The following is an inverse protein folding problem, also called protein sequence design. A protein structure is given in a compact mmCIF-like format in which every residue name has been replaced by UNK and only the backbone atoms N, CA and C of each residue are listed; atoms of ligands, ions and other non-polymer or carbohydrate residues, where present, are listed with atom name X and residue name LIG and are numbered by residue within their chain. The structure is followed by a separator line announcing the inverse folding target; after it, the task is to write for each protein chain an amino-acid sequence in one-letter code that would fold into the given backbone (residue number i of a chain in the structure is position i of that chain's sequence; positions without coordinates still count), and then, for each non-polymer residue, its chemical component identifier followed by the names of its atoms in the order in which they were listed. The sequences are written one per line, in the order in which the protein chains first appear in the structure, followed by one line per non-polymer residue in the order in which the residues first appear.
data_IF_283939294329
#
_entry.id   IF_283939294329
#
_cell.length_a   1.000
_cell.length_b   1.000
_cell.length_c   1.000
_cell.angle_alpha   90.00
_cell.angle_beta   90.00
_cell.angle_gamma   90.00
#
_symmetry.space_group_name_H-M   'P 1'
#
loop_
_entity.id
_entity.type
_entity.pdbx_description
1 polymer ?
#
# COMPACT_ATOMS: atom_id res chain seq x y z
N UNK A 1 3.00 29.20 21.63
CA UNK A 1 1.43 28.72 21.12
C UNK A 1 1.42 28.87 19.83
N UNK A 2 1.00 27.82 18.94
CA UNK A 2 0.53 27.33 18.02
C UNK A 2 -0.91 28.35 17.22
N UNK A 3 -0.62 29.63 16.93
CA UNK A 3 -1.91 30.31 16.51
C UNK A 3 -2.87 29.36 15.70
N UNK A 4 -4.23 29.10 15.68
CA UNK A 4 -5.20 28.63 14.62
C UNK A 4 -4.91 29.20 13.41
N UNK A 5 -5.27 28.62 11.97
CA UNK A 5 -5.60 29.26 10.69
C UNK A 5 -6.74 29.84 10.72
N UNK A 6 -6.92 31.04 9.97
CA UNK A 6 -8.20 32.01 9.64
C UNK A 6 -9.54 30.64 9.42
N UNK A 7 -9.18 30.49 8.18
CA UNK A 7 -10.45 29.13 7.90
C UNK A 7 -9.78 27.74 7.80
N UNK A 8 -11.05 26.89 7.83
CA UNK A 8 -11.07 25.64 7.80
C UNK A 8 -11.92 25.06 6.91
N UNK A 9 -11.38 23.76 6.23
CA UNK A 9 -11.91 23.23 5.82
C UNK A 9 -12.34 21.47 6.27
N UNK A 10 -13.63 21.72 5.26
CA UNK A 10 -14.43 19.90 5.76
C UNK A 10 -13.25 19.10 5.05
N UNK A 11 -13.25 17.63 5.71
CA UNK A 11 -11.71 16.69 5.23
C UNK A 11 -13.09 15.63 4.30
N UNK A 12 -12.90 15.69 2.84
CA UNK A 12 -13.64 14.58 2.10
C UNK A 12 -13.27 13.31 3.16
N UNK A 13 -14.38 12.21 2.55
CA UNK A 13 -14.60 10.96 2.80
C UNK A 13 -13.08 10.01 2.47
N UNK A 14 -12.41 9.70 3.18
CA UNK A 14 -11.54 8.79 3.06
C UNK A 14 -9.95 9.96 2.54
N UNK A 15 -10.27 11.42 2.81
CA UNK A 15 -8.59 12.02 2.22
C UNK A 15 -7.38 11.78 2.86
N UNK A 16 -6.41 11.80 2.14
CA UNK A 16 -5.22 11.80 2.33
C UNK A 16 -4.54 12.91 3.32
N UNK A 17 -3.91 12.78 4.27
CA UNK A 17 -3.39 13.92 4.99
C UNK A 17 -3.03 15.26 3.98
N UNK A 18 -2.32 14.70 3.24
CA UNK A 18 -1.53 15.77 2.35
C UNK A 18 -2.30 16.13 1.49
N UNK A 19 -3.60 15.99 0.63
CA UNK A 19 -4.81 16.71 0.14
C UNK A 19 -5.77 17.46 1.16
N UNK A 20 -5.81 16.94 2.20
CA UNK A 20 -6.27 18.18 2.89
C UNK A 20 -5.42 19.30 3.55
N UNK A 21 -4.18 19.32 3.51
CA UNK A 21 -3.31 20.46 4.31
C UNK A 21 -3.10 20.86 3.05
N UNK A 22 -3.01 20.63 1.53
CA UNK A 22 -2.80 21.63 0.56
C UNK A 22 -4.64 22.11 0.07
N UNK A 23 -5.76 21.46 0.64
CA UNK A 23 -6.86 22.40 1.09
C UNK A 23 -6.69 23.75 1.62
N UNK A 24 -6.38 23.16 2.65
CA UNK A 24 -6.19 24.01 4.13
C UNK A 24 -5.16 25.28 3.53
N UNK A 25 -4.29 24.98 2.98
CA UNK A 25 -3.10 26.06 2.83
C UNK A 25 -3.69 27.16 1.45
N UNK A 26 -4.56 26.26 0.44
CA UNK A 26 -5.20 26.81 -0.54
C UNK A 26 -6.08 28.07 0.08
N UNK A 27 -6.95 27.66 0.89
CA UNK A 27 -7.92 28.70 1.08
C UNK A 27 -7.53 29.81 2.27
N UNK A 28 -6.42 29.86 2.84
CA UNK A 28 -5.69 30.35 3.84
C UNK A 28 -4.23 31.15 3.18
N UNK A 29 -4.05 31.21 2.01
CA UNK A 29 -3.36 31.64 1.10
C UNK A 29 -2.01 31.42 1.33
N UNK A 30 -1.76 30.52 1.90
CA UNK A 30 -0.37 29.75 1.95
C UNK A 30 0.21 28.80 0.92
N UNK A 31 1.43 29.20 0.97
CA UNK A 31 2.46 28.32 -0.37
C UNK A 31 2.17 26.96 -0.75
N UNK A 32 1.78 26.21 0.64
CA UNK A 32 1.88 24.49 0.54
C UNK A 32 1.02 24.14 1.93
N UNK A 33 1.46 22.73 2.06
CA UNK A 33 1.22 21.82 2.94
C UNK A 33 1.95 22.00 3.76
N UNK A 34 3.67 22.19 3.37
CA UNK A 34 4.80 22.55 4.52
C UNK A 34 4.29 23.81 5.22
N UNK A 35 3.75 24.92 4.95
CA UNK A 35 3.41 26.07 5.66
C UNK A 35 2.66 25.64 7.18
N UNK A 36 1.47 24.89 6.39
CA UNK A 36 0.63 24.00 7.43
C UNK A 36 1.21 23.58 8.38
N UNK A 37 2.16 22.73 8.52
CA UNK A 37 3.03 21.85 9.47
C UNK A 37 3.70 22.68 10.63
N UNK A 38 4.85 23.79 9.53
CA UNK A 38 5.61 24.91 10.18
C UNK A 38 4.38 25.57 11.13
N UNK A 39 3.55 25.77 10.53
CA UNK A 39 2.32 26.37 11.38
C UNK A 39 1.81 25.46 12.91
N UNK A 40 1.94 24.72 12.39
CA UNK A 40 1.71 23.52 13.94
C UNK A 40 3.25 23.09 14.43
N UNK A 41 4.15 23.64 14.33
CA UNK A 41 5.76 23.57 14.75
C UNK A 41 6.03 21.73 14.55
N UNK A 42 5.68 21.26 13.13
CA UNK A 42 5.96 20.06 12.77
C UNK A 42 7.19 20.55 11.60
N UNK A 43 8.43 20.33 12.07
CA UNK A 43 9.53 20.49 11.51
C UNK A 43 9.76 19.49 10.46
N UNK A 44 8.86 18.27 10.48
CA UNK A 44 8.91 16.92 8.94
C UNK A 44 7.94 17.19 8.43
N UNK A 45 7.67 16.57 7.30
CA UNK A 45 6.82 16.51 6.19
C UNK A 45 5.62 15.71 6.47
N UNK A 46 5.51 15.15 7.73
CA UNK A 46 4.13 14.85 8.67
C UNK A 46 4.38 14.64 9.79
N UNK A 47 3.02 14.89 10.89
CA UNK A 47 3.22 14.53 11.71
C UNK A 47 3.91 13.14 12.29
N UNK A 48 5.04 12.98 13.45
CA UNK A 48 5.16 11.50 13.53
C UNK A 48 5.15 11.11 14.85
N UNK A 49 4.21 12.09 15.96
CA UNK A 49 3.89 11.77 17.13
C UNK A 49 2.01 12.34 17.29
N UNK A 50 1.24 11.52 17.95
CA UNK A 50 0.17 12.37 18.72
C UNK A 50 0.21 13.44 18.54
N UNK A 51 0.91 14.60 19.65
CA UNK A 51 1.14 15.72 19.80
C UNK A 51 1.16 16.49 18.92
N UNK A 52 2.14 15.72 17.83
CA UNK A 52 2.22 16.92 16.28
C UNK A 52 0.82 16.91 15.58
N UNK A 53 -0.06 15.66 15.65
CA UNK A 53 -1.13 15.48 14.89
C UNK A 53 -2.22 16.28 15.99
N UNK A 54 -2.10 16.37 17.13
CA UNK A 54 -2.85 17.51 18.01
C UNK A 54 -2.44 18.80 17.33
N UNK A 55 -0.95 19.24 17.58
CA UNK A 55 -0.70 20.49 17.11
C UNK A 55 -1.69 21.09 15.79
N UNK A 56 -1.45 19.60 14.81
CA UNK A 56 -1.61 20.13 13.47
C UNK A 56 -3.29 20.47 13.14
N UNK A 57 -4.40 19.48 14.71
CA UNK A 57 -5.64 19.54 14.48
C UNK A 57 -5.95 21.05 14.69
N UNK A 58 -5.20 21.40 15.81
CA UNK A 58 -5.63 22.48 16.60
C UNK A 58 -5.25 24.12 15.61
N UNK A 59 -4.59 23.61 15.09
CA UNK A 59 -3.95 24.95 13.48
C UNK A 59 -5.05 25.10 12.71
N UNK A 60 -5.39 23.35 11.74
CA UNK A 60 -6.16 23.67 10.95
C UNK A 60 -8.08 23.50 11.34
N UNK A 61 -7.71 23.46 13.11
CA UNK A 61 -9.75 23.81 13.66
C UNK A 61 -10.03 22.69 13.28
N UNK A 62 -9.40 21.27 13.56
CA UNK A 62 -10.38 20.15 13.11
C UNK A 62 -9.91 19.21 14.50
N UNK A 63 -10.57 17.90 14.51
CA UNK A 63 -10.71 17.03 15.19
C UNK A 63 -9.59 16.70 15.52
N UNK A 64 -9.01 16.11 16.59
CA UNK A 64 -7.30 15.63 16.72
C UNK A 64 -7.53 14.19 16.41
N UNK A 65 -8.95 13.72 16.93
CA UNK A 65 -9.14 11.87 16.74
C UNK A 65 -9.19 11.98 14.91
N UNK A 66 -10.11 12.96 14.24
CA UNK A 66 -9.69 12.81 12.25
C UNK A 66 -8.32 12.63 12.52
N UNK A 67 -7.17 13.93 12.72
CA UNK A 67 -5.80 14.22 11.89
C UNK A 67 -5.23 13.06 12.59
N UNK A 68 -5.32 12.41 13.49
CA UNK A 68 -4.26 11.44 13.88
C UNK A 68 -5.22 9.87 13.05
N UNK A 69 -6.11 9.78 13.01
CA UNK A 69 -6.41 8.04 12.19
C UNK A 69 -6.33 8.60 10.75
N UNK A 70 -6.19 10.20 9.85
CA UNK A 70 -5.71 10.01 8.60
C UNK A 70 -4.20 10.05 8.37
N UNK A 71 -3.38 10.59 9.47
CA UNK A 71 -2.21 10.77 9.65
C UNK A 71 -1.50 9.27 10.09
N UNK A 72 -0.31 8.91 9.11
CA UNK A 72 0.40 7.62 9.26
C UNK A 72 1.34 7.56 10.42
N UNK A 73 0.55 7.16 11.65
CA UNK A 73 1.31 7.21 13.13
C UNK A 73 2.15 6.01 13.60
N UNK A 74 3.54 6.07 13.96
CA UNK A 74 4.14 4.78 14.96
C UNK A 74 3.07 4.30 15.99
N UNK A 75 2.69 2.75 15.96
CA UNK A 75 1.98 2.54 17.05
C UNK A 75 3.19 1.38 17.60
N UNK A 76 3.45 0.76 18.71
CA UNK A 76 4.21 -0.33 19.38
C UNK A 76 2.96 -1.12 19.63
N UNK A 77 3.18 -1.94 19.53
CA UNK A 77 2.66 -3.44 19.65
C UNK A 77 3.44 -4.03 20.17
N UNK A 78 3.19 -5.10 21.30
CA UNK A 78 3.95 -5.68 22.57
C UNK A 78 2.99 -7.11 21.95
N UNK A 79 3.40 -8.32 21.89
CA UNK A 79 3.06 -9.52 21.63
C UNK A 79 3.08 -10.40 23.12
N UNK A 80 2.92 -11.85 23.11
CA UNK A 80 2.39 -12.15 24.60
C UNK A 80 3.54 -12.50 25.08
N UNK A 81 4.86 -12.37 24.04
CA UNK A 81 5.91 -12.82 24.41
C UNK A 81 7.11 -11.68 24.68
N UNK A 82 6.47 -10.37 25.15
CA UNK A 82 7.01 -9.13 25.20
C UNK A 82 8.28 -8.58 24.13
N UNK A 83 7.59 -8.84 23.06
CA UNK A 83 8.28 -8.62 21.77
C UNK A 83 7.46 -7.27 21.15
N UNK A 84 8.52 -6.04 20.91
CA UNK A 84 7.69 -4.56 20.56
C UNK A 84 7.92 -5.15 18.94
N UNK A 85 6.71 -5.07 18.34
CA UNK A 85 6.64 -4.66 16.87
C UNK A 85 5.86 -3.44 16.42
N UNK A 86 7.15 -2.95 15.87
CA UNK A 86 6.55 -1.44 15.45
C UNK A 86 5.52 -1.72 14.07
N UNK A 87 4.26 -1.03 14.48
CA UNK A 87 3.20 -0.93 13.40
C UNK A 87 2.74 0.73 13.22
N UNK A 88 2.53 0.95 11.92
CA UNK A 88 1.37 1.87 11.20
C UNK A 88 0.10 2.18 11.55
N UNK A 89 -0.38 2.86 12.47
CA UNK A 89 -1.72 2.90 12.14
C UNK A 89 -1.97 3.97 11.53
N UNK A 90 -3.05 4.14 10.85
CA UNK A 90 -3.74 4.78 9.35
C UNK A 90 -5.17 4.04 9.20
N UNK A 91 -5.90 5.10 9.42
CA UNK A 91 -7.72 4.84 9.01
C UNK A 91 -8.34 3.72 9.87
N UNK A 92 -7.48 3.65 11.10
CA UNK A 92 -7.91 2.30 12.29
C UNK A 92 -7.46 1.44 11.42
N UNK A 93 -6.39 1.13 10.83
CA UNK A 93 -5.61 0.03 10.42
C UNK A 93 -3.99 -0.04 10.74
N UNK A 94 -3.96 -1.17 11.40
CA UNK A 94 -2.31 -1.19 11.82
C UNK A 94 -1.82 -2.44 11.07
N UNK A 95 -0.69 -1.45 10.18
CA UNK A 95 0.14 -2.18 9.01
C UNK A 95 1.90 -2.60 9.50
N UNK A 96 2.33 -2.85 8.89
CA UNK A 96 3.75 -3.36 9.26
C UNK A 96 4.75 -1.82 8.54
N UNK A 97 5.45 -1.39 9.02
CA UNK A 97 5.92 0.33 8.44
C UNK A 97 6.82 -0.42 7.09
N UNK A 98 6.68 -1.20 6.39
CA UNK A 98 7.18 -1.41 5.02
C UNK A 98 5.73 -1.71 3.96
N UNK A 99 5.00 -1.58 4.72
CA UNK A 99 4.19 -1.96 3.79
C UNK A 99 2.60 -0.44 3.53
N UNK A 100 3.13 0.21 4.34
CA UNK A 100 2.79 1.83 4.47
C UNK A 100 3.72 2.79 3.89
N UNK A 101 3.40 4.04 2.73
CA UNK A 101 4.81 5.27 2.80
C UNK A 101 4.26 6.06 3.85
N UNK A 102 5.41 6.35 4.34
CA UNK A 102 5.54 7.32 5.56
C UNK A 102 6.16 8.63 5.12
N UNK A 103 7.38 8.68 3.71
CA UNK A 103 8.25 9.62 3.86
C UNK A 103 7.40 10.54 2.64
N UNK A 104 8.17 11.64 1.79
CA UNK A 104 7.25 12.66 1.09
C UNK A 104 6.84 11.75 -0.18
N UNK A 105 7.55 10.57 -0.85
CA UNK A 105 6.11 10.62 -1.51
C UNK A 105 4.97 9.95 -1.72
N UNK A 106 4.45 10.47 -2.68
CA UNK A 106 2.90 10.58 -2.77
C UNK A 106 2.56 9.52 -4.06
N UNK A 107 1.24 8.72 -4.16
CA UNK A 107 1.04 8.27 -5.23
C UNK A 107 -0.47 8.97 -5.66
N UNK A 108 -1.18 9.14 -6.72
CA UNK A 108 -2.30 10.44 -6.97
C UNK A 108 -2.46 9.59 -8.28
N UNK A 109 -3.78 9.64 -8.41
CA UNK A 109 -4.67 8.91 -9.30
C UNK A 109 -4.89 10.11 -10.27
N UNK A 110 -4.30 10.54 -11.34
CA UNK A 110 -5.14 11.64 -12.63
C UNK A 110 -6.31 11.83 -12.46
N UNK A 111 -7.31 10.86 -12.86
CA UNK A 111 -8.89 11.09 -12.95
C UNK A 111 -9.26 11.52 -11.81
N UNK A 112 -8.54 11.16 -10.26
CA UNK A 112 -9.51 11.73 -9.04
C UNK A 112 -8.80 12.99 -8.50
N UNK A 113 -7.77 13.87 -9.17
CA UNK A 113 -7.38 14.64 -9.25
C UNK A 113 -8.02 15.75 -10.46
N UNK A 114 -8.52 15.34 -11.49
CA UNK A 114 -9.13 16.00 -12.25
C UNK A 114 -10.81 15.65 -12.10
N UNK A 115 -11.39 14.72 -11.23
CA UNK A 115 -12.70 15.19 -11.33
C UNK A 115 -13.41 15.90 -9.14
N UNK A 116 -12.29 15.39 -8.54
CA UNK A 116 -12.37 15.95 -7.21
C UNK A 116 -11.23 17.08 -6.92
N UNK A 117 -9.76 17.12 -7.55
CA UNK A 117 -8.77 17.73 -7.03
C UNK A 117 -8.50 17.16 -5.07
N UNK A 118 -8.57 15.61 -5.28
CA UNK A 118 -8.29 15.07 -3.71
C UNK A 118 -7.15 14.09 -4.59
N UNK A 119 -6.70 13.42 -3.32
CA UNK A 119 -6.46 12.08 -2.84
C UNK A 119 -6.56 11.39 -2.12
N UNK A 120 -7.04 10.10 -2.07
CA UNK A 120 -7.34 8.88 -1.02
C UNK A 120 -5.93 8.92 -0.22
N UNK A 121 -6.42 8.72 1.09
CA UNK A 121 -5.42 7.74 1.57
C UNK A 121 -5.30 6.23 1.92
N UNK A 122 -5.70 5.67 0.87
CA UNK A 122 -5.66 4.25 0.70
C UNK A 122 -4.45 4.36 -0.39
N UNK A 123 -4.19 5.08 -1.31
CA UNK A 123 -3.01 5.30 -1.75
C UNK A 123 -1.46 5.21 -1.16
N UNK A 124 -1.39 5.63 -0.14
CA UNK A 124 -0.26 5.04 0.83
C UNK A 124 0.07 3.70 1.16
N UNK A 125 -0.86 2.77 1.07
CA UNK A 125 -0.61 1.48 1.25
C UNK A 125 0.28 0.70 0.00
N UNK A 126 1.30 0.11 0.24
CA UNK A 126 2.71 0.02 -0.67
C UNK A 126 1.85 -0.79 -1.99
N UNK A 127 0.65 -1.47 -1.51
CA UNK A 127 -0.11 -2.64 -2.59
C UNK A 127 -0.96 -1.70 -3.45
N UNK A 128 -1.31 -0.60 -2.93
CA UNK A 128 -2.20 0.20 -4.00
C UNK A 128 -1.56 0.74 -4.23
N UNK A 129 -0.82 0.21 -6.27
CA UNK A 129 -0.61 0.28 -6.94
C UNK A 129 -0.95 1.19 -8.10
N UNK A 130 -2.80 0.80 -8.09
CA UNK A 130 -3.82 1.36 -8.95
C UNK A 130 -5.20 1.71 -8.52
N UNK A 131 -5.93 2.77 -8.79
CA UNK A 131 -6.90 3.33 -8.09
C UNK A 131 -7.93 2.42 -8.44
N UNK A 132 -8.35 1.93 -7.21
CA UNK A 132 -9.64 1.29 -7.16
C UNK A 132 -11.46 2.24 -7.68
N UNK A 133 -11.29 3.53 -7.71
CA UNK A 133 -12.49 4.12 -8.14
C UNK A 133 -12.34 4.15 -9.66
N UNK A 134 -11.19 4.85 -10.41
CA UNK A 134 -10.74 4.89 -11.45
C UNK A 134 -10.56 3.17 -12.46
N UNK A 135 -9.67 2.62 -11.86
CA UNK A 135 -8.92 1.54 -12.51
C UNK A 135 -7.80 1.90 -13.13
N UNK A 136 -6.91 2.94 -13.10
CA UNK A 136 -5.59 3.53 -13.64
C UNK A 136 -4.39 3.23 -12.77
N UNK A 137 -3.16 3.17 -12.93
CA UNK A 137 -2.06 3.40 -12.39
C UNK A 137 -2.12 4.53 -12.06
N UNK A 138 -2.02 4.08 -10.41
CA UNK A 138 -1.43 5.26 -9.62
C UNK A 138 -0.32 6.37 -10.37
N UNK A 139 0.22 7.12 -10.39
CA UNK A 139 1.33 8.04 -10.84
C UNK A 139 2.06 8.55 -9.14
N UNK A 140 3.57 7.91 -9.00
CA UNK A 140 4.17 8.44 -7.87
C UNK A 140 5.64 9.24 -8.65
N UNK A 141 5.11 9.43 -9.87
CA UNK A 141 6.50 10.22 -10.59
C UNK A 141 5.94 11.23 -11.47
N UNK A 142 5.79 12.39 -12.39
CA UNK A 142 5.79 13.39 -13.02
C UNK A 142 5.81 12.42 -14.64
N UNK A 143 4.87 12.76 -15.00
CA UNK A 143 5.00 12.13 -16.41
C UNK A 143 5.74 13.23 -17.41
N UNK A 144 5.96 14.39 -17.23
CA UNK A 144 6.78 15.63 -17.93
C UNK A 144 8.27 15.56 -17.33
N UNK A 145 8.51 15.75 -16.23
CA UNK A 145 9.82 16.24 -15.43
C UNK A 145 10.29 14.43 -14.88
N UNK A 146 9.79 13.39 -15.02
CA UNK A 146 10.16 12.41 -13.95
C UNK A 146 10.58 12.26 -12.41
N UNK A 147 10.90 13.15 -11.97
CA UNK A 147 10.70 13.64 -10.43
C UNK A 147 9.73 12.83 -10.06
N UNK A 148 9.66 12.29 -8.67
CA UNK A 148 8.59 12.10 -7.70
C UNK A 148 7.70 12.71 -6.94
N UNK A 149 7.21 13.02 -6.71
CA UNK A 149 5.28 13.23 -6.31
C UNK A 149 5.71 13.72 -5.12
N UNK A 150 6.24 14.85 -4.87
CA UNK A 150 6.04 14.97 -3.15
C UNK A 150 4.72 15.53 -2.50
N UNK A 151 4.03 14.65 -1.58
CA UNK A 151 3.42 15.62 -0.66
C UNK A 151 3.17 16.70 -0.22
N UNK A 152 4.53 17.22 -0.31
CA UNK A 152 4.63 18.67 -0.05
C UNK A 152 4.81 19.82 -1.09
N UNK A 153 4.34 19.11 -2.36
CA UNK A 153 4.09 20.17 -3.65
C UNK A 153 3.82 21.20 -3.30
N UNK A 154 3.38 22.33 -4.05
CA UNK A 154 3.00 23.59 -3.87
C UNK A 154 1.42 23.60 -4.28
N UNK A 155 1.01 22.80 -4.71
CA UNK A 155 -0.25 22.42 -5.58
C UNK A 155 -0.41 21.12 -5.25
N UNK A 156 -1.70 20.94 -5.13
CA UNK A 156 -2.46 19.45 -5.14
C UNK A 156 -2.53 18.77 -6.94
N UNK A 157 -2.96 19.65 -7.52
CA UNK A 157 -2.91 19.12 -9.14
C UNK A 157 -1.99 19.36 -9.85
N UNK A 158 -0.80 20.31 -9.45
CA UNK A 158 0.32 20.71 -10.30
C UNK A 158 1.23 19.96 -9.75
N UNK A 159 2.18 19.03 -10.43
CA UNK A 159 4.00 19.17 -9.85
C UNK A 159 4.95 20.12 -10.15
N UNK A 160 5.79 20.32 -9.01
CA UNK A 160 6.86 21.14 -9.03
C UNK A 160 7.43 21.79 -10.31
N UNK A 161 7.17 20.95 -11.34
CA UNK A 161 7.52 21.69 -13.36
C UNK A 161 6.52 21.89 -13.36
N UNK A 162 5.33 22.58 -12.99
CA UNK A 162 4.05 23.05 -13.35
C UNK A 162 3.13 21.99 -14.57
N UNK A 163 3.47 20.98 -14.63
CA UNK A 163 2.61 20.17 -15.09
C UNK A 163 1.42 19.59 -14.33
N UNK A 164 0.57 19.68 -15.11
CA UNK A 164 -1.21 19.06 -14.76
C UNK A 164 -0.90 18.12 -14.19
N UNK A 165 -1.05 17.47 -13.59
CA UNK A 165 -1.44 15.97 -12.42
C UNK A 165 -3.08 15.48 -13.21
N UNK A 166 -4.02 16.41 -13.51
CA UNK A 166 -5.47 15.78 -13.46
C UNK A 166 -5.73 15.33 -15.04
N UNK A 167 -4.16 16.43 -15.93
CA UNK A 167 -4.69 15.81 -17.37
C UNK A 167 -2.98 14.97 -17.47
N UNK A 168 -2.96 14.26 -16.80
CA UNK A 168 -2.00 13.31 -17.14
C UNK A 168 -2.81 11.86 -18.13
N UNK A 169 -1.80 11.34 -18.62
CA UNK A 169 -2.71 9.97 -19.15
C UNK A 169 -2.86 8.89 -18.44
N UNK A 170 -4.01 8.94 -18.44
CA UNK A 170 -4.64 7.20 -17.60
C UNK A 170 -4.08 6.26 -18.01
N UNK A 171 -3.39 5.50 -17.71
CA UNK A 171 -3.19 3.75 -18.36
C UNK A 171 -3.79 2.87 -17.14
N UNK A 172 -4.94 2.59 -17.92
CA UNK A 172 -5.42 1.27 -17.46
C UNK A 172 -5.03 0.14 -16.80
N UNK A 173 -5.74 -0.53 -15.93
CA UNK A 173 -4.76 -1.90 -15.20
C UNK A 173 -5.82 -2.86 -15.65
N UNK A 174 -4.96 -4.20 -15.74
CA UNK A 174 -5.40 -5.68 -15.89
C UNK A 174 -6.24 -5.80 -14.64
N UNK A 175 -7.38 -6.89 -14.75
CA UNK A 175 -8.08 -7.24 -14.11
C UNK A 175 -7.44 -7.88 -12.98
N UNK A 176 -6.76 -8.82 -12.44
CA UNK A 176 -5.96 -8.77 -11.20
C UNK A 176 -5.09 -7.98 -10.44
N UNK A 177 -5.04 -6.62 -11.49
CA UNK A 177 -4.79 -5.46 -10.86
C UNK A 177 -5.67 -4.75 -9.87
N UNK A 178 -6.71 -4.52 -10.55
CA UNK A 178 -8.12 -3.91 -10.51
C UNK A 178 -8.89 -4.75 -8.99
N UNK A 179 -8.43 -6.36 -9.00
CA UNK A 179 -9.10 -6.18 -7.95
C UNK A 179 -8.37 -6.58 -6.62
N UNK A 180 -7.00 -6.36 -6.69
CA UNK A 180 -6.29 -5.83 -5.55
C UNK A 180 -6.23 -4.57 -5.21
N UNK A 181 -6.95 -3.82 -6.02
CA UNK A 181 -6.93 -2.68 -5.69
C UNK A 181 -7.86 -2.17 -4.98
N UNK A 182 -9.52 -2.61 -5.52
CA UNK A 182 -10.64 -2.59 -4.60
C UNK A 182 -10.64 -3.65 -3.56
N UNK A 183 -9.90 -4.71 -3.49
CA UNK A 183 -10.20 -5.45 -2.16
C UNK A 183 -9.55 -4.73 -0.96
N UNK A 184 -8.37 -3.60 -1.40
CA UNK A 184 -7.40 -3.17 -0.36
C UNK A 184 -8.25 -1.67 0.18
N UNK A 185 -9.16 -1.09 -1.13
CA UNK A 185 -9.71 -0.07 -0.75
C UNK A 185 -10.96 -0.65 -0.17
N UNK A 186 -11.73 -1.62 -0.56
CA UNK A 186 -12.79 -2.20 0.75
C UNK A 186 -12.12 -2.09 2.05
N UNK A 187 -11.23 -3.24 2.31
CA UNK A 187 -10.79 -3.02 3.53
C UNK A 187 -10.40 -2.20 4.21
N UNK A 188 -9.85 -1.39 3.53
CA UNK A 188 -9.84 -0.13 4.07
C UNK A 188 -10.88 0.78 4.32
N UNK A 189 -11.84 1.40 3.61
CA UNK A 189 -13.10 2.09 3.98
C UNK A 189 -13.96 1.24 5.33
N UNK A 190 -13.85 0.13 5.63
CA UNK A 190 -14.22 -1.05 6.45
C UNK A 190 -13.87 -0.19 7.74
N UNK A 191 -13.28 0.67 8.29
CA UNK A 191 -12.89 1.39 9.48
C UNK A 191 -13.50 2.29 9.70
N UNK A 192 -14.14 3.27 8.50
CA UNK A 192 -14.79 4.36 8.59
C UNK A 192 -16.13 4.47 7.92
N UNK A 193 -16.30 3.56 6.91
CA UNK A 193 -17.93 3.54 6.26
C UNK A 193 -18.71 2.44 6.70
N UNK A 194 -20.04 2.64 6.49
CA UNK A 194 -21.06 1.57 7.31
C UNK A 194 -21.37 0.37 5.76
N UNK A 195 -21.53 1.33 4.75
CA UNK A 195 -22.39 0.73 3.47
C UNK A 195 -21.17 0.60 2.70
N UNK A 196 -20.04 -0.44 2.99
CA UNK A 196 -19.20 -0.52 2.11
C UNK A 196 -19.06 -1.50 0.84
N UNK A 197 -18.64 -0.82 -0.32
CA UNK A 197 -19.53 -1.71 -1.70
C UNK A 197 -19.09 -3.52 -1.29
N UNK A 198 -19.84 -3.89 -2.03
CA UNK A 198 -19.34 -5.75 -1.67
C UNK A 198 -18.18 -6.42 -2.34
N UNK A 199 -17.52 -7.20 -1.94
CA UNK A 199 -16.67 -7.72 -2.37
C UNK A 199 -16.31 -8.26 -3.83
N UNK A 200 -15.21 -7.37 -4.65
CA UNK A 200 -14.91 -8.32 -6.39
C UNK A 200 -15.61 -9.72 -6.22
N UNK A 201 -16.77 -9.95 -6.61
CA UNK A 201 -16.53 -10.91 -7.06
C UNK A 201 -15.88 -11.90 -7.93
N UNK A 202 -14.67 -11.62 -8.45
CA UNK A 202 -13.46 -12.32 -8.57
C UNK A 202 -12.33 -12.88 -7.81
N UNK A 203 -12.62 -11.95 -6.28
CA UNK A 203 -11.51 -12.44 -5.49
C UNK A 203 -11.87 -13.71 -4.63
N UNK A 204 -10.57 -14.21 -4.37
CA UNK A 204 -10.78 -15.37 -3.89
C UNK A 204 -11.17 -15.60 -2.12
N UNK A 205 -12.06 -15.92 -1.23
CA UNK A 205 -13.14 -16.51 -0.28
C UNK A 205 -11.97 -15.54 0.39
N UNK A 206 -11.04 -16.73 0.43
CA UNK A 206 -9.87 -16.74 1.48
C UNK A 206 -9.20 -15.56 1.28
N UNK A 207 -9.04 -14.49 0.57
CA UNK A 207 -7.99 -13.45 0.91
C UNK A 207 -9.67 -12.39 1.39
N UNK A 208 -11.02 -12.29 0.74
CA UNK A 208 -12.00 -11.72 1.45
C UNK A 208 -11.95 -11.56 2.85
N UNK A 209 -11.60 -12.72 3.31
CA UNK A 209 -11.23 -13.15 5.09
C UNK A 209 -10.28 -12.34 5.84
N UNK A 210 -9.55 -12.05 5.15
CA UNK A 210 -8.28 -11.08 5.77
C UNK A 210 -8.77 -9.79 6.10
N UNK A 211 -8.17 -9.20 7.42
CA UNK A 211 -8.08 -7.65 7.49
C UNK A 211 -6.93 -7.39 6.69
N UNK A 212 -7.29 -5.73 6.65
CA UNK A 212 -6.22 -5.03 6.03
C UNK A 212 -4.58 -5.62 6.18
N UNK A 213 -4.55 -5.29 7.22
CA UNK A 213 -2.59 -5.85 7.83
C UNK A 213 -2.39 -6.87 7.05
N UNK A 214 -3.28 -7.53 7.34
CA UNK A 214 -3.05 -9.76 6.81
C UNK A 214 -2.85 -9.54 5.43
N UNK A 215 -4.40 -8.83 4.58
CA UNK A 215 -4.25 -8.66 3.31
C UNK A 215 -2.95 -8.21 2.50
N UNK A 216 -2.38 -6.90 3.36
CA UNK A 216 -1.05 -6.38 3.22
C UNK A 216 -0.14 -7.37 2.91
N UNK A 217 0.19 -8.43 4.14
CA UNK A 217 0.96 -8.95 4.73
C UNK A 217 0.99 -10.55 3.41
N UNK A 218 -0.14 -10.91 3.36
CA UNK A 218 -0.83 -11.93 2.27
C UNK A 218 0.17 -11.72 0.66
N UNK A 219 -0.06 -10.23 0.35
CA UNK A 219 0.42 -9.67 -0.91
C UNK A 219 1.70 -9.59 -0.59
N UNK A 220 2.87 -9.39 0.14
CA UNK A 220 3.96 -9.02 0.32
C UNK A 220 4.41 -10.54 0.17
N UNK A 221 4.03 -11.14 0.95
CA UNK A 221 4.83 -13.12 0.34
C UNK A 221 4.61 -13.29 -0.79
N UNK A 222 2.93 -13.36 -1.18
CA UNK A 222 3.46 -13.18 -3.12
C UNK A 222 3.84 -12.63 -3.80
N UNK A 223 3.97 -11.04 -3.68
CA UNK A 223 4.99 -10.40 -3.97
C UNK A 223 6.30 -10.70 -4.26
N UNK A 224 7.30 -11.13 -3.24
CA UNK A 224 8.38 -11.67 -3.11
C UNK A 224 8.60 -12.98 -3.75
N UNK A 225 8.04 -13.82 -3.43
CA UNK A 225 7.70 -15.11 -4.31
C UNK A 225 7.70 -15.06 -5.82
N UNK A 226 6.73 -14.08 -5.82
CA UNK A 226 6.41 -14.03 -7.50
C UNK A 226 7.81 -13.13 -8.33
N UNK A 227 8.63 -12.67 -7.75
CA UNK A 227 9.87 -11.79 -8.43
C UNK A 227 11.68 -12.96 -7.99
N UNK A 228 11.27 -13.86 -7.56
CA UNK A 228 12.62 -14.53 -6.99
C UNK A 228 13.64 -15.12 -7.84
N UNK A 229 13.45 -14.36 -9.59
CA UNK A 229 13.63 -14.81 -10.82
C UNK A 229 15.29 -14.04 -10.89
N UNK A 230 15.91 -13.17 -10.42
CA UNK A 230 17.43 -13.23 -10.36
C UNK A 230 18.26 -12.78 -9.69
N UNK A 231 18.25 -13.94 -8.99
CA UNK A 231 19.55 -14.26 -7.90
C UNK A 231 19.15 -13.10 -6.57
N UNK A 232 18.78 -14.42 -5.73
CA UNK A 232 18.47 -13.89 -4.33
C UNK A 232 17.35 -13.16 -3.27
N UNK A 233 16.66 -14.95 -2.83
CA UNK A 233 15.37 -15.24 -2.15
C UNK A 233 14.97 -13.78 -1.42
N UNK A 234 16.39 -12.56 -1.16
CA UNK A 234 16.24 -11.95 -0.01
C UNK A 234 16.15 -10.10 -0.33
N UNK A 235 15.42 -10.32 -1.64
CA UNK A 235 15.64 -9.27 -2.31
C UNK A 235 13.80 -8.44 -2.18
N UNK A 236 14.08 -8.04 -0.83
CA UNK A 236 12.33 -7.98 -0.06
C UNK A 236 12.18 -6.84 -0.43
N UNK A 237 11.06 -6.14 0.01
CA UNK A 237 10.54 -4.91 -0.64
C UNK A 237 11.47 -3.42 -0.50
N UNK A 238 12.34 -3.34 -1.49
CA UNK A 238 13.26 -2.66 -1.71
C UNK A 238 13.00 -1.44 -1.99
N UNK A 239 11.91 -0.63 -3.05
CA UNK A 239 11.38 0.37 -3.60
C UNK A 239 9.82 -0.11 -3.32
N UNK A 240 9.28 1.47 -3.01
CA UNK A 240 7.79 1.52 -3.24
C UNK A 240 7.34 1.98 -4.24
N UNK A 241 8.31 2.46 -5.84
CA UNK A 241 8.25 2.98 -6.95
C UNK A 241 6.82 2.05 -7.39
N UNK A 242 5.87 2.63 -8.10
CA UNK A 242 5.09 2.36 -9.16
C UNK A 242 5.76 1.23 -10.00
N UNK A 243 6.75 1.80 -10.80
CA UNK A 243 7.12 1.17 -11.79
C UNK A 243 7.76 -0.43 -11.99
N UNK A 244 8.30 -0.27 -10.42
CA UNK A 244 8.96 -1.56 -9.86
C UNK A 244 7.57 -2.55 -9.52
N UNK A 245 6.91 -1.94 -8.44
CA UNK A 245 5.92 -2.50 -8.13
C UNK A 245 4.81 -3.15 -8.98
N UNK A 246 4.04 -2.60 -10.01
CA UNK A 246 3.09 -3.01 -10.53
C UNK A 246 3.46 -4.04 -11.61
N UNK A 247 4.40 -4.15 -12.58
CA UNK A 247 4.57 -5.59 -13.08
C UNK A 247 4.39 -7.02 -12.66
N UNK A 248 5.14 -6.57 -11.28
CA UNK A 248 5.05 -7.91 -10.37
C UNK A 248 3.27 -8.04 -9.54
N UNK A 249 2.92 -6.95 -9.06
CA UNK A 249 1.27 -6.72 -8.85
C UNK A 249 0.61 -7.27 -9.65
N UNK A 250 1.09 -7.01 -11.22
CA UNK A 250 -0.04 -7.66 -12.10
C UNK A 250 0.25 -9.21 -12.49
N UNK A 251 1.55 -9.70 -12.06
CA UNK A 251 1.71 -11.26 -11.87
C UNK A 251 1.09 -11.78 -11.08
N UNK A 252 0.88 -11.10 -9.59
CA UNK A 252 0.35 -11.63 -8.39
C UNK A 252 -0.99 -11.53 -8.51
N UNK A 253 -1.92 -10.96 -9.19
CA UNK A 253 -3.35 -10.28 -9.61
C UNK A 253 -3.37 -11.98 -10.53
N UNK A 254 -3.14 -11.97 -11.33
CA UNK A 254 -2.93 -13.62 -12.27
C UNK A 254 -3.08 -14.42 -11.35
N UNK A 255 -1.99 -14.40 -10.90
CA UNK A 255 -2.35 -15.90 -9.47
C UNK A 255 -3.14 -16.04 -8.77
N UNK A 256 -3.87 -14.61 -7.66
CA UNK A 256 -5.10 -14.63 -7.06
C UNK A 256 -6.16 -14.97 -8.35
N UNK A 257 -6.30 -14.05 -9.03
CA UNK A 257 -7.74 -14.83 -10.02
C UNK A 257 -7.65 -16.01 -10.24
N UNK A 258 -6.56 -17.02 -10.36
CA UNK A 258 -6.83 -18.42 -11.04
C UNK A 258 -6.29 -19.23 -9.21
N UNK A 259 -6.82 -18.90 -8.18
CA UNK A 259 -6.59 -19.34 -7.22
C UNK A 259 -7.47 -20.57 -6.78
N UNK A 260 -7.07 -21.79 -5.98
CA UNK A 260 -5.51 -21.80 -5.77
C UNK A 260 -4.72 -22.33 -7.06
N UNK A 261 -5.00 -22.61 -8.04
CA UNK A 261 -4.08 -23.29 -9.04
C UNK A 261 -2.86 -22.47 -9.76
N UNK A 262 -2.94 -21.27 -9.90
CA UNK A 262 -2.22 -19.90 -9.92
C UNK A 262 -1.17 -20.12 -8.69
N UNK A 263 -1.38 -20.16 -7.72
CA UNK A 263 -0.30 -20.31 -6.78
C UNK A 263 0.58 -21.70 -7.01
N UNK A 264 0.12 -22.69 -7.35
CA UNK A 264 0.89 -23.90 -7.45
C UNK A 264 1.67 -23.29 -8.43
N UNK A 265 1.44 -23.23 -9.69
CA UNK A 265 2.25 -22.74 -10.84
C UNK A 265 3.25 -21.88 -10.51
N UNK A 266 2.82 -20.74 -9.93
CA UNK A 266 4.18 -20.03 -9.27
C UNK A 266 5.24 -20.81 -8.34
N UNK A 267 4.69 -21.90 -7.53
CA UNK A 267 5.67 -22.37 -6.68
C UNK A 267 6.32 -23.65 -7.71
N UNK A 268 5.38 -24.03 -8.38
CA UNK A 268 6.71 -24.63 -9.96
C UNK A 268 7.56 -23.98 -10.25
N UNK A 269 6.94 -22.75 -11.03
CA UNK A 269 7.81 -22.28 -11.87
C UNK A 269 9.24 -21.39 -10.90
N UNK A 270 9.44 -21.35 -9.62
CA UNK A 270 10.12 -21.00 -8.45
C UNK A 270 11.10 -22.27 -8.64
N UNK A 271 10.77 -23.93 -8.50
CA UNK A 271 11.36 -24.76 -8.84
C UNK A 271 12.44 -25.16 -10.17
N UNK A 272 11.35 -24.68 -10.88
CA UNK A 272 12.16 -25.05 -12.13
C UNK A 272 13.07 -24.15 -12.60
N UNK A 273 13.68 -22.85 -11.95
CA UNK A 273 14.40 -21.95 -11.59
C UNK A 273 15.85 -22.16 -11.48
N UNK A 274 16.84 -22.71 -12.77
CA UNK A 274 18.39 -22.45 -13.13
C UNK A 274 18.86 -21.39 -13.05
N UNK A 275 19.29 -20.35 -11.66
CA UNK A 275 20.15 -19.99 -12.14
C UNK A 275 21.14 -19.92 -13.37
N UNK A 276 21.43 -19.24 -13.98
CA UNK A 276 22.78 -19.31 -15.27
C UNK A 276 24.43 -20.19 -14.61
N UNK A 277 24.36 -19.87 -13.71
CA UNK A 277 25.39 -20.82 -12.79
C UNK A 277 25.24 -21.08 -11.28
N UNK A 278 25.58 -22.07 -11.82
CA UNK A 278 25.84 -22.78 -10.19
C UNK A 278 24.82 -24.00 -9.98
N UNK A 279 25.28 -25.40 -9.41
CA UNK A 279 24.79 -26.40 -9.16
C UNK A 279 23.71 -27.12 -8.56
N UNK A 280 23.38 -28.33 -8.75
CA UNK A 280 21.83 -28.73 -8.49
C UNK A 280 21.24 -28.58 -6.88
N UNK A 281 22.73 -28.09 -6.17
CA UNK A 281 21.68 -28.00 -4.35
C UNK A 281 20.77 -26.77 -4.52
N UNK A 282 21.04 -25.84 -5.40
CA UNK A 282 20.55 -24.24 -5.48
C UNK A 282 18.91 -24.58 -5.36
N UNK A 283 18.33 -25.73 -6.36
CA UNK A 283 16.69 -25.70 -7.00
C UNK A 283 16.20 -26.44 -5.65
N UNK A 284 16.47 -27.15 -4.64
CA UNK A 284 15.96 -27.74 -3.27
C UNK A 284 15.56 -26.43 -2.49
N UNK A 285 16.54 -25.43 -2.25
CA UNK A 285 16.61 -24.42 -1.28
C UNK A 285 15.31 -23.05 -1.78
N UNK A 286 15.13 -23.61 -2.75
CA UNK A 286 13.89 -22.10 -3.16
C UNK A 286 13.20 -22.30 -2.62
N UNK A 287 12.21 -23.83 -2.40
CA UNK A 287 10.83 -24.21 -1.75
C UNK A 287 10.89 -23.76 -0.28
N UNK A 288 11.93 -24.34 0.12
CA UNK A 288 11.89 -24.69 1.64
C UNK A 288 12.20 -22.88 1.96
N UNK A 289 12.75 -22.36 1.51
CA UNK A 289 12.36 -20.59 1.41
C UNK A 289 11.43 -20.23 1.53
N UNK A 290 10.08 -21.18 0.64
CA UNK A 290 9.02 -20.23 0.62
C UNK A 290 8.30 -21.15 1.81
N UNK A 291 8.26 -22.19 1.79
CA UNK A 291 7.72 -22.97 3.17
C UNK A 291 8.19 -22.66 4.99
N UNK A 292 9.33 -21.65 4.88
CA UNK A 292 9.85 -21.23 5.66
C UNK A 292 9.36 -19.53 6.43
N UNK A 293 9.60 -19.31 5.07
CA UNK A 293 8.75 -17.64 4.89
C UNK A 293 7.22 -17.79 5.18
N UNK A 294 6.24 -19.05 4.60
CA UNK A 294 5.49 -18.83 4.93
C UNK A 294 5.04 -19.29 6.71
N UNK A 295 5.51 -20.12 6.86
CA UNK A 295 5.31 -20.77 8.50
C UNK A 295 5.24 -19.48 9.48
N UNK A 296 6.84 -18.85 9.23
CA UNK A 296 7.60 -17.62 9.86
C UNK A 296 6.41 -16.33 9.93
N UNK A 297 6.45 -16.09 8.75
CA UNK A 297 5.49 -14.66 8.43
C UNK A 297 4.24 -14.56 8.17
N UNK A 298 3.77 -15.72 8.09
CA UNK A 298 2.09 -15.73 7.59
C UNK A 298 1.74 -17.33 8.58
N UNK A 299 1.26 -17.25 9.99
CA UNK A 299 1.10 -18.07 10.66
C UNK A 299 -0.31 -18.58 10.76
N UNK A 300 -0.96 -20.00 10.84
CA UNK A 300 -1.80 -20.49 10.90
C UNK A 300 -2.89 -19.82 11.98
N UNK A 301 -4.28 -19.82 11.94
CA UNK A 301 -5.22 -20.13 11.41
C UNK A 301 -5.53 -18.96 10.01
N UNK A 302 -5.42 -18.38 10.38
CA UNK A 302 -5.76 -17.04 9.74
C UNK A 302 -5.10 -17.04 8.25
N UNK A 303 -4.09 -17.77 7.70
CA UNK A 303 -3.61 -18.43 6.16
C UNK A 303 -3.31 -19.00 6.44
N UNK A 304 -3.78 -20.47 6.73
CA UNK A 304 -4.28 -21.75 6.62
C UNK A 304 -4.25 -22.29 5.45
N UNK A 305 -4.85 -21.23 4.39
CA UNK A 305 -5.54 -21.19 3.28
C UNK A 305 -3.76 -21.59 2.51
N UNK A 306 -2.73 -20.79 2.64
CA UNK A 306 -1.80 -20.48 2.01
C UNK A 306 -0.78 -21.99 2.19
N UNK A 307 -0.83 -22.14 3.44
CA UNK A 307 -0.60 -23.70 4.07
C UNK A 307 -0.84 -24.72 3.18
N UNK A 308 -1.89 -24.86 2.97
CA UNK A 308 -2.53 -26.44 2.56
C UNK A 308 -2.48 -26.04 0.46
N UNK A 309 -2.54 -24.56 -0.16
CA UNK A 309 -2.13 -24.48 -1.10
C UNK A 309 -0.44 -24.79 -1.32
N UNK A 310 -0.02 -24.28 -0.53
CA UNK A 310 1.92 -25.18 -0.28
C UNK A 310 2.20 -26.43 -0.28
N UNK A 311 1.44 -27.33 0.52
CA UNK A 311 1.71 -28.38 0.67
C UNK A 311 0.68 -29.20 -0.74
N UNK A 312 -0.55 -28.87 -1.28
CA UNK A 312 -0.78 -29.48 -2.65
C UNK A 312 0.04 -29.03 -3.53
N UNK A 313 0.67 -27.68 -3.68
CA UNK A 313 1.75 -27.79 -5.16
C UNK A 313 3.21 -28.48 -4.55
N UNK A 314 3.26 -28.86 -3.41
CA UNK A 314 4.51 -29.83 -3.12
C UNK A 314 3.61 -31.51 -3.24
N UNK A 315 3.03 -32.02 -3.30
CA UNK A 315 2.36 -33.43 -3.09
C UNK A 315 1.76 -33.45 -4.41
N UNK A 316 1.26 -33.22 -5.11
CA UNK A 316 1.23 -33.04 -6.92
C UNK A 316 2.25 -33.67 -7.82
N UNK A 317 3.44 -33.23 -6.79
CA UNK A 317 4.77 -33.76 -7.73
C UNK A 317 5.24 -35.11 -6.82
N UNK A 318 5.18 -35.29 -5.96
CA UNK A 318 5.38 -36.87 -5.22
C UNK A 318 4.54 -38.02 -6.23
N UNK A 319 3.65 -37.97 -6.32
CA UNK A 319 2.95 -38.79 -7.71
C UNK A 319 3.47 -39.03 -8.39
N UNK A 320 4.34 -38.47 -9.61
CA UNK A 320 4.20 -37.95 -10.80
C UNK A 320 5.97 -38.47 -10.96
N UNK A 321 6.56 -38.89 -10.14
CA UNK A 321 8.01 -39.75 -9.85
C UNK A 321 8.03 -40.93 -9.56
N UNK A 322 7.09 -41.35 -9.89
CA UNK A 322 6.91 -43.12 -9.69
C UNK A 322 6.93 -43.50 -10.87
#
# INVERSE_FOLDING_TARGET
MTTPLLLSVAPHRGESLSSLLHRVAEVNGLSGPGMVLRRAGVAAVRPRFPSDADALARVCRLSPKLVRAITPLTVGAIDRNGTKHVKVGMYGHWVEPSLVMVGENERVCPACIAEHKHVLGVNAYVFATSCAVHGVRLLDRCPNCKRELSCLRLSLTRCQCGSDLGSATCQPVEQGEMMIARLIDRRWRMSFERDVPSFPHDAPLDFRALDLGELLRALSFLYRTSGATNGSPDKGLRSKAIHELAPRMQKVGRVMLNWPIGFTELVKAERLYRPRSVSRVVVARSVEHISLRLFTELPEPKFAFLHTALVDAIDRNVTRAV
#
